data_IF_530176312388
#
_entry.id   IF_530176312388
#
_cell.length_a   1.000
_cell.length_b   1.000
_cell.length_c   1.000
_cell.angle_alpha   90.00
_cell.angle_beta   90.00
_cell.angle_gamma   90.00
#
_symmetry.space_group_name_H-M   'P 1'
#
loop_
_entity.id
_entity.type
_entity.pdbx_description
1 polymer ?
#
# COMPACT_ATOMS: atom_id res chain seq x y z
N UNK A 1 16.55 6.40 9.40
CA UNK A 1 14.66 6.68 9.99
C UNK A 1 14.14 6.40 8.72
N UNK A 2 12.94 6.29 8.26
CA UNK A 2 12.42 6.22 6.83
C UNK A 2 11.61 7.70 6.98
N UNK A 3 11.59 7.91 5.96
CA UNK A 3 10.88 9.75 5.66
C UNK A 3 10.16 9.50 4.45
N UNK A 4 8.75 8.98 4.71
CA UNK A 4 7.94 9.50 3.60
C UNK A 4 7.50 10.72 3.18
N UNK A 5 7.12 10.58 1.49
CA UNK A 5 6.54 12.09 0.87
C UNK A 5 5.50 12.71 2.15
N UNK A 6 4.88 13.66 2.00
CA UNK A 6 3.91 14.09 3.14
C UNK A 6 2.73 14.15 2.19
N UNK A 7 2.58 13.56 0.68
CA UNK A 7 1.76 14.04 -0.17
C UNK A 7 1.66 12.23 -1.00
N UNK A 8 1.39 11.26 -0.54
CA UNK A 8 1.79 9.84 -1.51
C UNK A 8 0.81 8.92 0.27
N UNK A 9 -0.07 8.51 -0.43
CA UNK A 9 -0.52 7.11 0.36
C UNK A 9 0.69 6.29 1.03
N UNK A 10 0.72 6.14 2.32
CA UNK A 10 1.56 5.27 2.90
C UNK A 10 1.01 3.58 3.16
N UNK A 11 1.60 2.98 2.70
CA UNK A 11 1.25 1.39 2.90
C UNK A 11 2.24 0.65 3.37
N UNK A 12 1.65 0.16 4.23
CA UNK A 12 3.13 -0.73 5.03
C UNK A 12 2.13 -2.15 5.70
N UNK A 13 2.92 -3.12 5.27
CA UNK A 13 2.54 -4.40 5.32
C UNK A 13 4.10 -5.39 6.33
N UNK A 14 3.27 -5.81 7.37
CA UNK A 14 4.55 -6.82 8.21
C UNK A 14 4.43 -7.88 7.58
N UNK A 15 5.50 -8.75 7.91
CA UNK A 15 5.34 -10.63 7.71
C UNK A 15 5.75 -10.77 9.05
N UNK A 16 5.60 -11.57 9.73
CA UNK A 16 6.32 -12.13 10.77
C UNK A 16 5.35 -13.25 11.30
N UNK A 17 6.22 -14.39 11.77
CA UNK A 17 5.35 -15.16 12.47
C UNK A 17 5.54 -14.99 14.47
N UNK A 18 6.19 -14.06 14.71
CA UNK A 18 6.67 -13.56 15.89
C UNK A 18 5.77 -12.52 16.64
N UNK A 19 5.75 -12.41 17.81
CA UNK A 19 5.10 -11.35 18.40
C UNK A 19 5.99 -10.15 18.65
N UNK A 20 5.58 -9.06 19.34
CA UNK A 20 6.49 -7.91 19.79
C UNK A 20 7.05 -8.82 21.30
N UNK A 21 8.37 -8.45 20.99
CA UNK A 21 8.81 -9.52 22.26
C UNK A 21 9.83 -8.45 23.55
N UNK A 22 9.45 -7.21 23.96
CA UNK A 22 9.84 -6.25 24.80
C UNK A 22 10.83 -5.39 23.91
N UNK A 23 9.73 -3.78 23.65
CA UNK A 23 9.47 -2.84 23.18
C UNK A 23 10.65 -2.14 24.50
N UNK A 24 12.14 -2.09 24.13
CA UNK A 24 13.05 -1.41 24.75
C UNK A 24 13.68 -0.81 24.30
N UNK A 25 14.45 0.43 24.58
CA UNK A 25 14.54 1.41 23.81
C UNK A 25 16.09 1.17 23.39
N UNK A 26 16.26 -0.07 23.77
CA UNK A 26 17.47 -0.63 23.15
C UNK A 26 17.59 -1.39 21.81
N UNK A 27 15.76 -1.48 22.21
CA UNK A 27 15.92 -1.93 20.10
C UNK A 27 15.39 -1.03 19.47
N UNK A 28 14.66 0.66 19.64
CA UNK A 28 14.63 1.02 19.28
C UNK A 28 13.86 2.27 20.05
N UNK A 29 14.13 3.57 19.78
CA UNK A 29 13.18 4.83 20.05
C UNK A 29 12.27 5.70 19.15
N UNK A 30 11.45 6.33 19.80
CA UNK A 30 10.83 7.07 18.98
C UNK A 30 10.21 8.34 20.02
N UNK A 31 10.88 9.32 20.05
CA UNK A 31 10.95 10.30 20.54
C UNK A 31 11.53 10.12 22.18
N UNK A 32 12.63 9.18 22.11
CA UNK A 32 13.75 8.90 23.18
C UNK A 32 12.64 7.48 24.05
N UNK A 33 11.60 7.46 23.60
CA UNK A 33 10.57 6.57 24.51
C UNK A 33 11.32 4.88 23.40
N UNK A 34 10.60 3.96 24.37
CA UNK A 34 10.74 2.68 23.86
C UNK A 34 9.45 2.41 22.73
N UNK A 35 9.47 1.48 21.53
CA UNK A 35 8.37 1.35 21.04
C UNK A 35 7.35 0.36 20.89
N UNK A 36 6.69 1.11 21.85
CA UNK A 36 5.57 0.48 22.25
C UNK A 36 4.34 -0.01 20.93
N UNK A 37 3.26 -1.05 21.28
CA UNK A 37 2.26 -1.00 20.19
C UNK A 37 1.45 0.09 19.93
N UNK A 38 1.80 0.82 21.22
CA UNK A 38 0.40 2.35 21.27
C UNK A 38 1.58 3.28 20.12
N UNK A 39 2.40 3.41 20.51
CA UNK A 39 3.57 4.29 19.71
C UNK A 39 3.02 4.09 18.40
N UNK A 40 3.19 2.89 18.19
CA UNK A 40 3.30 2.35 16.78
C UNK A 40 1.86 2.63 15.78
N UNK A 41 0.39 2.47 16.75
CA UNK A 41 -0.86 3.08 16.88
C UNK A 41 -0.88 4.21 16.03
N UNK A 42 -0.16 5.17 17.40
CA UNK A 42 -0.28 6.94 17.46
C UNK A 42 0.43 6.89 15.44
N UNK A 43 1.44 6.75 15.94
CA UNK A 43 2.41 6.62 14.42
C UNK A 43 1.39 6.72 13.23
N UNK A 44 1.12 5.68 13.33
CA UNK A 44 -0.36 4.98 12.20
C UNK A 44 -0.76 6.04 11.71
N UNK A 45 -1.77 5.88 12.84
CA UNK A 45 -2.86 7.36 12.53
C UNK A 45 -2.60 8.41 12.39
N UNK A 46 -1.68 9.25 12.75
CA UNK A 46 -0.87 10.26 12.70
C UNK A 46 -0.54 10.53 11.02
N UNK A 47 0.30 9.30 10.33
CA UNK A 47 0.29 9.21 9.17
C UNK A 47 -0.54 8.86 8.19
N UNK A 48 -2.10 9.02 8.41
CA UNK A 48 -3.37 7.81 7.71
C UNK A 48 -2.74 6.52 6.99
N UNK A 49 -1.80 6.18 7.49
CA UNK A 49 -1.12 5.04 7.14
C UNK A 49 -2.33 3.43 6.91
N UNK A 50 -2.28 3.47 5.69
CA UNK A 50 -2.72 1.63 5.96
C UNK A 50 -1.54 0.87 6.24
N UNK A 51 -2.07 0.03 6.95
CA UNK A 51 -1.26 -1.37 7.47
C UNK A 51 -1.85 -3.07 7.54
N UNK A 52 -1.62 -3.28 6.97
CA UNK A 52 -1.62 -4.92 6.76
C UNK A 52 -0.59 -5.76 7.30
N UNK A 53 -0.78 -6.77 7.57
CA UNK A 53 0.01 -8.00 8.65
C UNK A 53 -0.62 -9.36 7.78
N UNK A 54 0.56 -9.64 7.59
CA UNK A 54 1.01 -11.51 7.37
C UNK A 54 1.31 -12.58 8.45
N UNK A 55 0.52 -12.95 8.79
CA UNK A 55 0.83 -13.43 10.39
C UNK A 55 0.73 -15.15 10.39
N UNK A 56 1.53 -15.56 11.32
CA UNK A 56 1.02 -17.03 11.71
C UNK A 56 0.84 -17.24 13.59
N UNK A 57 0.37 -17.54 13.99
CA UNK A 57 0.44 -18.37 15.04
C UNK A 57 -0.67 -17.41 16.39
N UNK A 58 -1.31 -17.32 16.86
CA UNK A 58 -2.04 -17.30 18.18
C UNK A 58 -1.77 -16.10 18.64
N UNK A 59 -0.54 -15.99 19.10
CA UNK A 59 0.59 -15.03 19.72
C UNK A 59 0.36 -14.02 19.05
N UNK A 60 1.37 -14.02 18.08
CA UNK A 60 1.53 -13.22 17.19
C UNK A 60 0.23 -12.05 16.68
N UNK A 61 -0.74 -13.15 15.99
CA UNK A 61 -1.90 -12.12 15.81
C UNK A 61 -2.68 -11.56 16.91
N UNK A 62 -2.66 -11.86 18.21
CA UNK A 62 -3.21 -11.17 19.07
C UNK A 62 -1.93 -9.72 19.07
N UNK A 63 -1.07 -10.10 19.04
CA UNK A 63 0.10 -9.09 19.62
C UNK A 63 -0.08 -7.77 18.44
N UNK A 64 -0.25 -8.04 17.15
CA UNK A 64 0.12 -7.06 16.42
C UNK A 64 -0.86 -7.26 15.09
N UNK A 65 -2.10 -8.18 15.23
CA UNK A 65 -3.28 -7.66 14.17
C UNK A 65 -4.45 -6.70 14.64
N UNK A 66 -4.06 -6.26 15.74
CA UNK A 66 -4.95 -4.54 16.00
C UNK A 66 -4.62 -3.92 15.43
N UNK A 67 -3.61 -3.71 15.07
CA UNK A 67 -3.29 -2.71 14.36
C UNK A 67 -3.19 -2.76 12.57
N UNK A 68 -3.67 -4.06 12.51
CA UNK A 68 -3.96 -3.95 11.15
C UNK A 68 -5.33 -3.97 10.63
N UNK A 69 -6.18 -4.73 11.63
CA UNK A 69 -7.85 -4.08 11.57
C UNK A 69 -8.41 -2.67 12.13
N UNK A 70 -7.31 -2.11 12.99
CA UNK A 70 -7.88 -0.68 13.34
C UNK A 70 -7.12 0.41 12.47
N UNK A 71 -6.01 0.30 11.23
CA UNK A 71 -5.87 0.96 9.77
C UNK A 71 -5.74 0.24 8.68
N UNK A 72 -7.17 0.10 8.44
CA UNK A 72 -8.14 -0.31 6.96
C UNK A 72 -6.86 -1.13 6.19
N UNK A 73 -6.52 -1.90 7.25
CA UNK A 73 -5.62 -3.64 6.79
C UNK A 73 -6.59 -4.50 7.08
N UNK A 74 -5.77 -5.58 6.92
CA UNK A 74 -6.29 -7.16 7.15
C UNK A 74 -5.34 -7.88 7.67
N UNK A 75 -5.47 -8.85 8.29
CA UNK A 75 -4.23 -10.15 8.72
C UNK A 75 -4.37 -11.32 7.33
N UNK A 76 -3.62 -11.74 6.81
CA UNK A 76 -3.30 -12.81 6.33
C UNK A 76 -2.47 -13.74 6.75
N UNK A 77 -2.58 -14.92 6.01
CA UNK A 77 -2.49 -15.95 6.83
C UNK A 77 -0.64 -16.31 6.26
N UNK A 78 0.40 -16.35 7.30
CA UNK A 78 1.43 -15.93 6.74
C UNK A 78 2.16 -18.07 6.61
N UNK A 79 1.10 -18.62 7.32
CA UNK A 79 1.31 -20.45 6.92
C UNK A 79 0.79 -20.85 5.49
N UNK A 80 0.35 -19.88 4.68
CA UNK A 80 0.27 -20.21 3.47
C UNK A 80 1.64 -20.14 2.07
N UNK A 81 2.57 -19.68 3.09
CA UNK A 81 3.63 -19.21 2.62
C UNK A 81 4.59 -21.05 2.33
N UNK A 82 4.29 -21.67 3.75
CA UNK A 82 4.77 -23.22 3.49
C UNK A 82 4.11 -24.18 3.24
N UNK A 83 3.57 -24.25 2.10
CA UNK A 83 2.69 -25.07 1.41
C UNK A 83 3.03 -25.28 0.07
N UNK A 84 2.21 -26.50 -0.49
CA UNK A 84 2.50 -26.95 -1.80
C UNK A 84 1.71 -27.25 -2.69
N UNK A 85 0.17 -26.78 -1.97
CA UNK A 85 -0.91 -26.48 -2.52
C UNK A 85 -1.13 -25.10 -3.01
N UNK A 86 -1.17 -25.69 -4.79
CA UNK A 86 -1.39 -24.35 -5.70
C UNK A 86 -2.44 -23.87 -5.31
N UNK A 87 -3.55 -24.42 -4.82
CA UNK A 87 -5.03 -23.86 -5.06
C UNK A 87 -5.06 -22.64 -3.38
N UNK A 88 -4.39 -23.15 -2.86
CA UNK A 88 -4.07 -22.27 -1.04
C UNK A 88 -2.89 -21.08 -1.78
N UNK A 89 -2.09 -21.05 -2.69
CA UNK A 89 -1.03 -20.12 -3.03
C UNK A 89 -1.89 -19.07 -4.10
N UNK A 90 -2.77 -19.87 -4.74
CA UNK A 90 -3.35 -18.80 -5.47
C UNK A 90 -4.44 -18.18 -4.65
N UNK A 91 -5.22 -18.82 -3.73
CA UNK A 91 -6.09 -18.23 -2.88
C UNK A 91 -5.44 -17.14 -2.19
N UNK A 92 -4.67 -17.22 -1.95
CA UNK A 92 -3.87 -15.92 -1.02
C UNK A 92 -3.45 -15.08 -1.57
N UNK A 93 -3.12 -15.02 -2.76
CA UNK A 93 -2.37 -14.24 -3.92
C UNK A 93 -3.63 -13.20 -4.43
N UNK A 94 -4.30 -13.69 -4.28
CA UNK A 94 -5.97 -13.37 -5.38
C UNK A 94 -6.31 -12.39 -3.90
N UNK A 95 -6.77 -12.65 -2.54
CA UNK A 95 -7.45 -11.86 -1.48
C UNK A 95 -6.29 -10.95 -1.20
N UNK A 96 -4.59 -11.03 -1.43
CA UNK A 96 -4.24 -10.26 -0.86
C UNK A 96 -4.07 -9.20 -2.33
N UNK A 97 -4.07 -9.45 -3.28
CA UNK A 97 -4.08 -8.73 -4.26
C UNK A 97 -5.33 -7.44 -4.56
N UNK A 98 -6.59 -8.20 -4.15
CA UNK A 98 -7.77 -8.06 -4.15
C UNK A 98 -7.80 -6.52 -3.40
N UNK A 99 -7.48 -7.21 -1.89
CA UNK A 99 -7.42 -6.48 -1.06
C UNK A 99 -6.91 -5.09 -1.05
N UNK A 100 -5.14 -5.30 -1.80
CA UNK A 100 -4.12 -4.08 -1.65
C UNK A 100 -4.91 -2.69 -2.73
N UNK A 101 -5.47 -3.67 -4.06
CA UNK A 101 -5.93 -3.07 -4.79
C UNK A 101 -7.03 -2.17 -4.61
N UNK A 102 -7.63 -2.75 -3.92
CA UNK A 102 -9.49 -2.05 -3.08
C UNK A 102 -8.79 -0.92 -2.14
N UNK A 103 -8.03 -1.10 -1.36
CA UNK A 103 -7.46 -0.36 -0.45
C UNK A 103 -6.86 0.65 -0.90
N UNK A 104 -6.08 0.97 -2.26
CA UNK A 104 -5.35 1.68 -3.08
C UNK A 104 -6.77 2.45 -3.91
N UNK A 105 -7.72 2.27 -4.16
CA UNK A 105 -8.67 2.83 -4.72
C UNK A 105 -9.81 3.47 -4.03
N UNK A 106 -9.76 3.09 -3.00
CA UNK A 106 -10.78 3.71 -2.06
C UNK A 106 -10.27 4.22 -1.37
N UNK A 107 -9.15 4.42 -1.03
CA UNK A 107 -8.23 5.47 -0.10
C UNK A 107 -8.86 6.94 -0.21
N UNK A 108 -8.74 7.67 -1.53
CA UNK A 108 -8.99 9.02 -1.47
C UNK A 108 -10.71 9.34 -1.67
N UNK A 109 -11.36 8.08 -1.98
CA UNK A 109 -12.61 8.08 -1.39
C UNK A 109 -13.35 8.59 -0.18
N UNK A 110 -12.79 8.15 0.83
CA UNK A 110 -12.40 7.90 2.28
C UNK A 110 -11.75 8.95 2.96
N UNK A 111 -11.31 9.55 1.88
CA UNK A 111 -10.41 10.50 2.89
C UNK A 111 -9.69 11.24 1.58
N UNK A 112 -10.93 12.72 1.54
CA UNK A 112 -11.19 13.46 0.28
C UNK A 112 -10.13 14.39 0.83
N UNK A 113 -10.21 15.01 1.63
CA UNK A 113 -9.53 16.02 1.97
C UNK A 113 -7.78 16.38 2.54
N UNK A 114 -7.19 14.97 2.32
CA UNK A 114 -6.04 14.27 2.56
C UNK A 114 -5.08 15.16 1.54
N UNK A 115 -3.74 15.87 1.44
CA UNK A 115 -2.78 15.95 0.73
C UNK A 115 -2.85 15.17 -0.72
N UNK A 116 -2.53 14.03 -0.55
CA UNK A 116 -2.37 12.64 -1.73
C UNK A 116 -3.70 12.85 -2.18
N UNK A 117 -4.77 13.29 -1.99
CA UNK A 117 -6.24 13.12 -2.60
C UNK A 117 -6.54 14.37 -3.45
N UNK A 118 -6.06 15.46 -3.34
CA UNK A 118 -6.22 16.83 -3.41
C UNK A 118 -6.22 17.09 -4.89
N UNK A 119 -5.35 16.15 -5.97
CA UNK A 119 -5.30 16.92 -7.08
C UNK A 119 -4.67 17.83 -7.52
N UNK A 120 -3.71 18.45 -6.36
CA UNK A 120 -2.94 19.19 -6.41
C UNK A 120 -1.29 18.63 -6.62
N UNK A 121 -1.11 17.23 -7.03
CA UNK A 121 -0.60 16.83 -6.52
C UNK A 121 0.21 16.20 -8.51
N UNK A 122 1.35 17.27 -8.80
CA UNK A 122 1.77 17.27 -9.99
C UNK A 122 2.85 15.86 -9.97
N UNK A 123 1.77 14.61 -10.19
CA UNK A 123 2.44 13.77 -10.47
C UNK A 123 1.99 14.19 -12.38
N UNK A 124 2.80 13.89 -12.80
CA UNK A 124 3.01 13.96 -14.15
C UNK A 124 2.07 12.76 -14.78
N UNK A 125 0.99 13.18 -15.48
CA UNK A 125 -0.19 11.77 -15.76
C UNK A 125 0.98 11.14 -16.60
N UNK A 126 0.78 9.53 -16.49
CA UNK A 126 2.05 8.65 -16.99
C UNK A 126 1.65 9.35 -18.49
N UNK A 127 2.98 9.28 -18.46
CA UNK A 127 3.37 9.73 -20.11
C UNK A 127 3.06 8.75 -21.19
N UNK A 128 2.66 7.90 -20.79
CA UNK A 128 1.90 6.60 -21.72
C UNK A 128 0.79 7.43 -22.29
N UNK A 129 -0.28 8.26 -21.79
CA UNK A 129 -1.55 9.43 -22.02
C UNK A 129 -1.00 9.97 -23.19
N UNK A 130 0.47 10.93 -23.02
CA UNK A 130 1.46 11.71 -23.57
C UNK A 130 1.12 11.21 -24.77
N UNK A 131 1.79 10.13 -24.90
CA UNK A 131 2.65 9.00 -25.76
C UNK A 131 1.22 8.68 -27.24
N UNK A 132 0.14 8.47 -26.06
CA UNK A 132 -1.00 7.95 -26.55
C UNK A 132 -1.58 8.81 -27.92
N UNK A 133 -0.99 10.34 -26.99
CA UNK A 133 -1.97 11.82 -27.64
C UNK A 133 -1.16 11.81 -28.75
N UNK A 134 0.18 11.55 -28.59
CA UNK A 134 1.05 11.88 -30.02
C UNK A 134 1.21 11.00 -31.27
N UNK A 135 1.29 9.58 -30.90
CA UNK A 135 0.68 8.59 -31.35
C UNK A 135 -0.37 9.07 -32.27
N UNK A 136 -1.37 9.10 -32.04
CA UNK A 136 -2.79 9.76 -32.49
C UNK A 136 -2.79 10.78 -33.17
N UNK A 137 -2.25 11.67 -32.78
CA UNK A 137 -1.55 12.87 -33.54
C UNK A 137 -1.05 12.11 -34.78
N UNK A 138 0.05 12.10 -34.52
CA UNK A 138 1.34 11.09 -35.78
C UNK A 138 0.26 10.65 -36.61
N UNK A 139 -0.61 9.82 -36.32
CA UNK A 139 -1.09 8.56 -37.19
C UNK A 139 -2.36 9.76 -37.78
N UNK A 140 -2.75 10.60 -37.32
CA UNK A 140 -3.95 11.39 -38.17
C UNK A 140 -3.46 12.32 -39.33
N UNK A 141 -1.98 12.68 -38.91
CA UNK A 141 -1.29 13.65 -40.16
C UNK A 141 -0.86 12.58 -40.80
N UNK A 142 -0.07 11.83 -41.03
CA UNK A 142 -0.20 10.52 -41.81
C UNK A 142 -1.02 9.96 -42.71
N UNK A 143 -2.08 10.21 -42.41
CA UNK A 143 -3.26 9.63 -43.13
C UNK A 143 -3.37 10.88 -43.78
N UNK A 144 -3.42 12.19 -43.37
CA UNK A 144 -4.19 13.32 -44.31
C UNK A 144 -3.19 13.26 -45.63
N UNK A 145 -1.77 13.29 -45.10
CA UNK A 145 -0.49 13.29 -46.52
C UNK A 145 -1.22 12.29 -47.45
N UNK A 146 -1.74 11.21 -46.94
CA UNK A 146 -1.75 9.96 -47.98
C UNK A 146 -2.78 10.54 -48.88
N UNK A 147 -4.23 11.24 -48.54
CA UNK A 147 -5.54 11.44 -49.07
C UNK A 147 -5.08 12.98 -50.14
N UNK A 148 -4.20 13.36 -49.78
CA UNK A 148 -3.73 14.51 -50.97
C UNK A 148 -2.77 14.44 -51.94
N UNK A 149 -2.35 13.18 -51.90
CA UNK A 149 -1.81 12.58 -53.10
C UNK A 149 -2.55 11.53 -54.19
N UNK A 150 -4.00 11.76 -54.11
CA UNK A 150 -5.17 10.87 -55.25
C UNK A 150 -5.66 12.25 -55.99
#
# INVERSE_FOLDING_TARGET
>A
MFSFRNNAVKNIIIFTDEPSNGDTTARGTVGGSAVTQSIVDGLLTTNNALYNAVLSGSSTITSIGPLATGHSGQVFNLSLFNTTNAAQITQFVTDFASAKLQETLTFCQLNPTLPECQGNNNVPEPGVLALLGIGIAGLGVLRRRKMTQA
#
